data_IF_806916422916
#
_entry.id   IF_806916422916
#
_cell.length_a   1.000
_cell.length_b   1.000
_cell.length_c   1.000
_cell.angle_alpha   90.00
_cell.angle_beta   90.00
_cell.angle_gamma   90.00
#
_symmetry.space_group_name_H-M   'P 1'
#
loop_
_entity.id
_entity.type
_entity.pdbx_description
1 polymer ?
#
# COMPACT_ATOMS: atom_id res chain seq x y z
N UNK A 1 7.49 35.93 44.73
CA UNK A 1 6.24 36.46 43.43
C UNK A 1 6.15 35.49 43.39
N UNK A 2 5.05 34.19 43.00
CA UNK A 2 5.07 33.42 42.32
C UNK A 2 3.38 33.29 41.40
N UNK A 3 4.35 33.05 40.67
CA UNK A 3 3.42 33.52 39.33
C UNK A 3 3.34 32.03 38.57
N UNK A 4 2.01 31.18 38.44
CA UNK A 4 0.93 30.43 37.71
C UNK A 4 1.39 29.80 36.66
N UNK A 5 1.83 28.54 36.70
CA UNK A 5 2.46 27.84 35.17
C UNK A 5 0.52 27.72 34.95
N UNK A 6 0.66 27.49 33.32
CA UNK A 6 -1.00 27.82 32.62
C UNK A 6 -0.65 26.18 32.09
N UNK A 7 -1.55 25.38 32.83
CA UNK A 7 -1.71 24.07 31.98
C UNK A 7 -2.60 24.41 30.88
N UNK A 8 -1.86 24.82 29.61
CA UNK A 8 -2.11 24.44 28.42
C UNK A 8 -2.62 23.08 28.39
N UNK A 9 -3.99 22.95 28.00
CA UNK A 9 -5.05 21.81 27.69
C UNK A 9 -4.61 21.91 25.89
N UNK A 10 -4.17 21.27 25.85
CA UNK A 10 -3.90 20.92 24.08
C UNK A 10 -5.57 20.12 23.97
N UNK A 11 -6.29 20.48 22.97
CA UNK A 11 -7.13 20.04 22.48
C UNK A 11 -7.29 18.40 21.98
N UNK A 12 -8.04 18.02 21.97
CA UNK A 12 -7.63 16.21 21.52
C UNK A 12 -7.54 16.15 20.04
N UNK A 13 -6.45 15.36 19.57
CA UNK A 13 -6.10 15.57 18.23
C UNK A 13 -7.91 14.76 18.01
N UNK A 14 -8.40 15.53 17.14
CA UNK A 14 -9.33 15.88 16.28
C UNK A 14 -8.58 14.51 15.28
N UNK A 15 -8.94 13.22 15.21
CA UNK A 15 -7.94 12.33 14.76
C UNK A 15 -7.88 12.36 13.01
N UNK A 16 -7.19 12.73 12.36
CA UNK A 16 -7.23 13.05 10.76
C UNK A 16 -7.49 11.50 10.13
N UNK A 17 -8.39 12.25 9.60
CA UNK A 17 -9.70 11.35 8.91
C UNK A 17 -8.85 11.57 7.21
N UNK A 18 -8.48 10.34 6.69
CA UNK A 18 -7.46 10.35 5.68
C UNK A 18 -9.00 10.48 4.66
N UNK A 19 -9.14 11.31 3.48
CA UNK A 19 -10.19 11.45 2.88
C UNK A 19 -9.83 9.94 1.81
N UNK A 20 -11.44 9.29 1.59
CA UNK A 20 -11.65 7.90 0.64
C UNK A 20 -11.04 8.02 0.14
N UNK A 21 -10.17 6.57 0.10
CA UNK A 21 -9.15 6.26 -0.70
C UNK A 21 -10.03 5.72 -2.36
N UNK A 22 -9.09 5.81 -3.44
CA UNK A 22 -10.32 5.41 -4.42
C UNK A 22 -9.04 4.60 -5.40
N UNK A 23 -10.00 3.63 -5.64
CA UNK A 23 -9.07 2.44 -6.21
C UNK A 23 -9.97 2.02 -7.83
N UNK A 24 -9.43 2.05 -8.71
CA UNK A 24 -9.67 1.93 -9.94
C UNK A 24 -9.11 0.19 -9.95
N UNK A 25 -10.53 -0.36 -10.31
CA UNK A 25 -10.29 -1.68 -10.69
C UNK A 25 -10.92 -2.20 -12.54
N UNK A 26 -10.59 -3.13 -12.66
CA UNK A 26 -11.36 -3.39 -14.43
C UNK A 26 -12.70 -3.50 -14.24
N UNK A 27 -13.57 -3.30 -13.02
CA UNK A 27 -15.14 -3.35 -12.92
C UNK A 27 -15.65 -2.10 -12.67
N UNK A 28 -14.37 -0.65 -12.67
CA UNK A 28 -14.86 0.77 -12.26
C UNK A 28 -14.26 0.92 -11.02
N UNK A 29 -14.64 2.08 -9.89
CA UNK A 29 -13.64 2.75 -9.15
C UNK A 29 -14.31 2.42 -7.99
N UNK A 30 -13.48 1.92 -6.63
CA UNK A 30 -14.33 1.79 -5.62
C UNK A 30 -13.33 2.43 -4.68
N UNK A 31 -14.55 3.02 -3.53
CA UNK A 31 -13.31 3.69 -2.34
C UNK A 31 -13.83 3.39 -1.08
N UNK A 32 -12.42 3.05 -0.49
CA UNK A 32 -12.54 2.35 0.80
C UNK A 32 -12.14 4.01 2.15
N UNK A 33 -12.98 3.73 2.97
CA UNK A 33 -13.47 5.23 4.19
C UNK A 33 -12.73 4.06 5.47
N UNK A 34 -12.09 4.79 6.55
CA UNK A 34 -11.63 5.00 7.14
C UNK A 34 -10.62 3.60 7.27
N UNK A 35 -10.26 3.54 6.56
CA UNK A 35 -8.66 2.93 6.50
C UNK A 35 -7.59 3.05 7.62
N UNK A 36 -6.82 1.67 7.74
CA UNK A 36 -5.57 2.10 7.72
C UNK A 36 -4.19 1.70 7.00
N UNK A 37 -3.40 2.48 7.28
CA UNK A 37 -2.46 2.59 5.81
C UNK A 37 -0.94 1.96 6.88
N UNK A 38 -0.74 0.97 6.45
CA UNK A 38 0.87 0.44 7.23
C UNK A 38 1.79 0.42 6.31
N UNK A 39 2.72 1.21 6.89
CA UNK A 39 4.32 1.25 5.58
C UNK A 39 5.30 0.09 6.33
N UNK A 40 5.26 -0.82 5.50
CA UNK A 40 5.73 -1.87 6.33
C UNK A 40 7.38 -1.44 6.07
N UNK A 41 7.76 -0.71 5.14
CA UNK A 41 9.34 -0.17 5.01
C UNK A 41 9.68 0.45 6.24
N UNK A 42 9.17 1.57 6.19
CA UNK A 42 9.68 2.60 7.56
C UNK A 42 9.12 2.31 8.24
N UNK A 43 8.09 1.49 9.02
CA UNK A 43 7.57 1.16 10.46
C UNK A 43 8.85 -0.05 10.93
N UNK A 44 9.08 -1.34 9.65
CA UNK A 44 9.51 -1.99 10.09
C UNK A 44 8.92 -3.55 10.28
N UNK A 45 9.29 -4.74 11.18
CA UNK A 45 8.01 -5.82 10.68
C UNK A 45 7.47 -5.52 12.34
N UNK A 46 8.13 -5.44 13.68
CA UNK A 46 7.73 -5.47 14.87
C UNK A 46 6.37 -4.15 14.73
N UNK A 47 6.61 -2.78 14.65
CA UNK A 47 5.71 -2.14 14.17
C UNK A 47 4.51 -2.27 13.37
N UNK A 48 5.29 -2.71 12.27
CA UNK A 48 3.91 -2.68 11.21
C UNK A 48 3.31 -3.82 11.68
N UNK A 49 3.40 -5.12 12.35
CA UNK A 49 2.69 -6.05 12.65
C UNK A 49 1.51 -5.45 13.78
N UNK A 50 2.06 -4.76 14.46
CA UNK A 50 1.35 -4.22 15.86
C UNK A 50 0.09 -3.40 15.14
N UNK A 51 0.44 -2.35 14.56
CA UNK A 51 -0.20 -1.83 13.61
C UNK A 51 -1.32 -2.36 12.96
N UNK A 52 -1.30 -3.55 12.26
CA UNK A 52 -2.08 -4.39 11.38
C UNK A 52 -2.75 -5.02 12.37
N UNK A 53 -2.18 -5.53 13.31
CA UNK A 53 -3.29 -6.09 14.54
C UNK A 53 -3.86 -5.69 14.92
N UNK A 54 -4.08 -4.04 15.47
CA UNK A 54 -4.72 -3.30 16.39
C UNK A 54 -5.70 -2.91 15.65
N UNK A 55 -5.55 -2.81 13.73
CA UNK A 55 -6.93 -2.12 13.02
C UNK A 55 -7.53 -3.37 12.24
N UNK A 56 -7.14 -4.51 12.46
CA UNK A 56 -7.87 -5.65 12.85
C UNK A 56 -8.55 -6.18 13.92
N UNK A 57 -8.01 -5.90 14.65
CA UNK A 57 -9.25 -5.34 16.26
C UNK A 57 -10.09 -4.46 16.00
N UNK A 58 -9.98 -3.64 15.33
CA UNK A 58 -10.65 -2.51 14.98
C UNK A 58 -11.96 -2.79 13.95
N UNK A 59 -11.99 -4.07 13.64
CA UNK A 59 -12.45 -4.10 12.05
C UNK A 59 -11.87 -3.11 10.88
N UNK A 60 -11.05 -2.62 10.76
CA UNK A 60 -10.78 -1.59 9.48
C UNK A 60 -10.54 -2.23 8.62
N UNK A 61 -10.84 -1.60 7.28
CA UNK A 61 -9.85 -2.40 6.41
C UNK A 61 -8.44 -1.64 6.16
N UNK A 62 -7.69 -2.73 6.03
CA UNK A 62 -6.23 -2.57 6.15
C UNK A 62 -5.58 -2.45 4.79
N UNK A 63 -4.87 -1.41 4.53
CA UNK A 63 -3.65 -1.39 3.64
C UNK A 63 -2.25 -1.36 3.82
N UNK A 64 -1.78 -2.75 3.72
CA UNK A 64 -0.84 -2.81 3.67
C UNK A 64 0.42 -2.85 2.55
N UNK A 65 1.00 -1.68 3.20
CA UNK A 65 2.11 -0.87 1.74
C UNK A 65 3.26 -1.76 1.92
N UNK A 66 3.78 -2.27 1.05
CA UNK A 66 5.02 -2.46 0.17
C UNK A 66 5.69 -1.67 -0.66
N UNK A 67 6.88 -1.49 -0.02
CA UNK A 67 7.95 -0.66 -0.59
C UNK A 67 9.58 -1.39 -0.93
N UNK A 68 10.04 -1.86 -2.39
CA UNK A 68 11.40 -2.28 -2.46
C UNK A 68 12.64 -1.16 -2.47
N UNK A 69 12.15 -0.12 -2.32
CA UNK A 69 12.61 1.16 -2.56
C UNK A 69 12.65 2.16 -3.63
N UNK A 70 14.05 2.85 -3.57
CA UNK A 70 14.40 3.82 -4.11
C UNK A 70 15.20 3.27 -6.12
N UNK A 71 15.71 1.89 -5.45
CA UNK A 71 16.56 0.89 -6.30
C UNK A 71 15.39 0.02 -7.05
N UNK A 72 15.70 -0.35 -8.24
CA UNK A 72 14.68 -0.79 -9.06
C UNK A 72 15.25 -2.43 -9.46
N UNK A 73 14.97 -3.09 -7.66
CA UNK A 73 15.91 -4.35 -7.68
C UNK A 73 15.56 -5.74 -8.77
N UNK A 74 16.45 -6.45 -8.48
CA UNK A 74 15.99 -7.73 -9.50
C UNK A 74 15.01 -8.37 -9.16
N UNK A 75 14.34 -9.63 -9.26
CA UNK A 75 13.42 -10.11 -9.30
C UNK A 75 13.51 -10.93 -7.74
N UNK A 76 14.90 -11.05 -7.50
CA UNK A 76 15.15 -11.81 -6.49
C UNK A 76 15.75 -11.15 -5.12
N UNK A 77 15.78 -9.99 -5.36
CA UNK A 77 16.28 -8.97 -4.27
C UNK A 77 14.68 -8.61 -3.72
N UNK A 78 13.67 -7.98 -4.85
CA UNK A 78 12.88 -7.71 -4.49
C UNK A 78 11.97 -8.94 -3.89
N UNK A 79 12.41 -10.19 -4.15
CA UNK A 79 11.81 -10.81 -3.33
C UNK A 79 11.92 -11.31 -1.98
N UNK A 80 13.04 -10.92 -1.70
CA UNK A 80 13.54 -11.20 -0.43
C UNK A 80 13.18 -9.84 0.41
N UNK A 81 13.61 -8.60 -0.26
CA UNK A 81 12.71 -7.58 0.67
C UNK A 81 11.14 -7.43 0.71
N UNK A 82 10.44 -7.95 -0.28
CA UNK A 82 9.27 -7.61 0.21
C UNK A 82 8.53 -9.24 0.77
N UNK A 83 9.18 -10.39 0.97
CA UNK A 83 8.84 -11.14 1.50
C UNK A 83 8.75 -10.72 3.37
N UNK A 84 10.44 -9.95 3.50
CA UNK A 84 10.65 -9.82 4.71
C UNK A 84 9.39 -8.62 5.40
N UNK A 85 9.09 -7.59 4.40
CA UNK A 85 7.92 -7.03 4.98
C UNK A 85 6.62 -7.18 5.17
N UNK A 86 6.68 -8.16 4.01
CA UNK A 86 5.13 -8.95 4.10
C UNK A 86 4.70 -10.33 5.45
N UNK A 87 5.87 -11.08 5.71
CA UNK A 87 5.75 -11.88 6.97
C UNK A 87 5.85 -11.22 8.49
N UNK A 88 6.96 -10.43 8.02
CA UNK A 88 6.75 -9.07 9.25
C UNK A 88 5.63 -8.76 9.64
N UNK A 89 4.77 -8.36 8.66
CA UNK A 89 3.26 -7.40 9.03
C UNK A 89 3.02 -8.30 9.30
N UNK A 90 2.14 -9.32 8.73
CA UNK A 90 1.23 -10.32 8.68
C UNK A 90 1.84 -11.40 9.95
N UNK A 91 2.88 -11.45 10.15
CA UNK A 91 3.29 -12.60 11.46
C UNK A 91 2.04 -12.38 12.78
N UNK A 92 1.65 -13.87 12.29
CA UNK A 92 0.42 -14.37 13.52
C UNK A 92 -0.60 -13.97 13.08
N UNK A 93 -1.32 -13.34 12.29
CA UNK A 93 -2.83 -12.78 11.44
C UNK A 93 -3.32 -13.65 10.82
N UNK A 94 -4.47 -13.88 11.52
CA UNK A 94 -5.35 -15.56 11.00
C UNK A 94 -5.80 -15.31 9.62
N UNK A 95 -6.13 -16.74 8.40
CA UNK A 95 -6.27 -16.45 7.18
C UNK A 95 -7.30 -15.85 7.05
N UNK A 96 -8.02 -16.28 8.28
CA UNK A 96 -9.72 -15.54 8.39
C UNK A 96 -9.48 -13.96 8.05
N UNK A 97 -8.73 -13.16 8.64
CA UNK A 97 -8.71 -11.87 8.68
C UNK A 97 -8.02 -11.61 7.12
N UNK A 98 -7.79 -11.81 6.48
CA UNK A 98 -7.00 -11.44 4.91
C UNK A 98 -8.08 -11.13 3.94
N UNK A 99 -9.35 -10.83 4.86
CA UNK A 99 -10.66 -10.57 4.16
C UNK A 99 -10.38 -9.09 4.07
N UNK A 100 -9.71 -8.66 5.37
CA UNK A 100 -9.86 -7.15 5.30
C UNK A 100 -8.56 -6.45 4.92
N UNK A 101 -7.90 -7.41 4.24
CA UNK A 101 -6.25 -6.60 3.80
C UNK A 101 -6.70 -6.93 2.27
N UNK A 102 -5.73 -5.72 1.95
CA UNK A 102 -5.21 -4.75 0.68
C UNK A 102 -3.96 -4.91 0.72
N UNK A 103 -3.35 -5.42 0.01
CA UNK A 103 -1.72 -5.09 -0.08
C UNK A 103 -1.69 -4.17 -1.32
N UNK A 104 -0.77 -3.23 -1.06
CA UNK A 104 -0.82 -1.41 -1.63
C UNK A 104 1.03 -1.74 -2.37
N UNK A 105 1.02 -1.87 -3.73
CA UNK A 105 2.90 -2.10 -4.08
C UNK A 105 3.11 -0.40 -4.12
N UNK A 106 3.90 0.15 -3.52
CA UNK A 106 3.78 1.59 -3.45
C UNK A 106 5.30 1.85 -3.33
N UNK A 107 6.05 1.41 -4.36
CA UNK A 107 7.79 1.51 -4.21
C UNK A 107 8.35 3.20 -4.90
N UNK A 108 9.30 3.74 -3.84
CA UNK A 108 10.02 4.60 -3.89
C UNK A 108 10.16 4.96 -5.31
N UNK A 109 11.40 4.71 -5.82
CA UNK A 109 11.43 4.34 -7.21
C UNK A 109 10.76 5.16 -8.16
N UNK A 110 9.20 4.98 -7.91
CA UNK A 110 7.80 5.00 -8.93
C UNK A 110 7.32 6.43 -9.05
N UNK A 111 8.15 7.37 -7.60
CA UNK A 111 7.87 9.18 -7.16
C UNK A 111 8.99 9.54 -7.89
N UNK A 112 9.83 9.24 -9.15
CA UNK A 112 10.51 10.42 -9.76
C UNK A 112 9.94 10.61 -11.36
N UNK A 113 10.22 9.51 -11.88
CA UNK A 113 10.21 9.30 -13.24
C UNK A 113 9.45 7.75 -14.00
N UNK A 114 8.11 7.95 -14.86
CA UNK A 114 7.86 6.40 -14.78
C UNK A 114 8.58 6.29 -16.57
N UNK A 115 9.06 5.31 -16.76
CA UNK A 115 9.42 4.40 -17.83
C UNK A 115 8.68 3.01 -18.45
N UNK A 116 9.32 3.03 -19.82
CA UNK A 116 8.72 2.22 -20.51
C UNK A 116 8.42 0.98 -19.63
N UNK A 117 9.51 0.77 -19.16
CA UNK A 117 9.47 -0.69 -19.06
C UNK A 117 8.79 -1.05 -17.18
N UNK A 118 8.25 0.00 -16.90
CA UNK A 118 7.75 0.28 -14.99
C UNK A 118 6.47 -0.44 -15.17
N UNK A 119 6.05 -0.54 -16.40
CA UNK A 119 4.85 -1.56 -16.37
C UNK A 119 4.63 -3.07 -15.88
N UNK A 120 5.69 -3.46 -16.80
CA UNK A 120 5.73 -5.38 -17.16
C UNK A 120 6.77 -5.03 -15.30
N UNK A 121 7.41 -4.13 -14.83
CA UNK A 121 7.95 -3.86 -13.69
C UNK A 121 6.47 -4.30 -12.81
N UNK A 122 5.56 -3.57 -12.71
CA UNK A 122 4.72 -3.50 -12.01
C UNK A 122 3.75 -4.80 -11.66
N UNK A 123 3.73 -5.30 -13.35
CA UNK A 123 3.14 -6.52 -13.48
C UNK A 123 4.19 -8.06 -12.51
N UNK A 124 5.67 -8.01 -12.88
CA UNK A 124 5.98 -8.56 -11.95
C UNK A 124 6.22 -8.87 -10.63
N UNK A 125 6.17 -7.23 -10.26
CA UNK A 125 6.24 -7.50 -8.59
C UNK A 125 4.91 -8.13 -8.03
N UNK A 126 3.84 -7.42 -8.74
CA UNK A 126 2.70 -8.00 -8.54
C UNK A 126 2.31 -9.49 -8.41
N UNK A 127 3.19 -10.13 -9.52
CA UNK A 127 2.92 -11.72 -9.30
C UNK A 127 3.65 -12.45 -8.44
N UNK A 128 4.57 -11.43 -8.29
CA UNK A 128 5.77 -12.18 -6.89
C UNK A 128 4.97 -11.88 -5.60
N UNK A 129 4.73 -10.13 -5.23
CA UNK A 129 3.62 -10.78 -4.11
C UNK A 129 2.84 -12.08 -4.32
N UNK A 130 1.50 -11.79 -5.12
CA UNK A 130 1.23 -13.05 -4.92
C UNK A 130 1.67 -14.15 -4.91
N UNK A 131 2.84 -14.67 -5.12
CA UNK A 131 3.48 -16.21 -5.35
C UNK A 131 4.08 -15.96 -3.85
N UNK A 132 4.68 -14.56 -3.03
CA UNK A 132 4.86 -14.62 -1.83
C UNK A 132 3.84 -15.06 -0.78
N UNK A 133 2.21 -14.22 -1.01
CA UNK A 133 1.05 -14.45 -0.42
C UNK A 133 1.15 -16.04 -0.37
N UNK A 134 1.00 -16.64 -1.42
CA UNK A 134 0.67 -18.24 -1.83
C UNK A 134 1.30 -19.17 -0.92
N UNK A 135 2.58 -18.32 -0.61
CA UNK A 135 3.44 -19.41 0.38
C UNK A 135 3.68 -18.85 1.72
N UNK A 136 2.97 -17.80 2.04
CA UNK A 136 2.97 -17.77 3.66
C UNK A 136 1.70 -18.18 3.98
N UNK A 137 0.18 -18.44 3.36
CA UNK A 137 -1.06 -18.92 3.26
C UNK A 137 -1.10 -20.25 2.55
N UNK A 138 -1.99 -20.23 1.69
CA UNK A 138 -2.12 -20.72 0.49
C UNK A 138 -2.35 -20.09 -1.02
N UNK A 139 -2.56 -20.77 -1.60
CA UNK A 139 -3.29 -20.43 -2.93
C UNK A 139 -4.50 -19.90 -3.31
N UNK A 140 -5.45 -20.49 -2.57
CA UNK A 140 -6.95 -19.36 -2.88
C UNK A 140 -6.89 -18.68 -2.49
N UNK A 141 -6.11 -18.24 -0.36
CA UNK A 141 -6.43 -17.31 -0.11
C UNK A 141 -5.61 -15.79 -0.78
N UNK A 142 -4.06 -16.56 -1.15
CA UNK A 142 -3.59 -15.12 -1.91
C UNK A 142 -4.35 -14.70 -3.08
N UNK A 143 -5.01 -15.43 -4.13
CA UNK A 143 -6.04 -15.18 -5.35
C UNK A 143 -7.26 -14.09 -4.47
N UNK A 144 -7.58 -14.45 -3.27
CA UNK A 144 -8.75 -13.79 -2.81
C UNK A 144 -8.17 -12.25 -2.10
N UNK A 145 -6.61 -11.99 -2.06
CA UNK A 145 -6.02 -10.86 -1.18
C UNK A 145 -6.31 -10.16 -2.59
N UNK A 146 -6.38 -9.02 -2.84
CA UNK A 146 -6.29 -7.69 -3.22
C UNK A 146 -5.21 -7.25 -3.34
N UNK A 147 -4.55 -6.76 -4.31
CA UNK A 147 -3.42 -6.04 -4.93
C UNK A 147 -3.69 -5.12 -5.67
N UNK A 148 -2.88 -3.53 -5.41
CA UNK A 148 -3.20 -2.70 -5.78
C UNK A 148 -1.80 -2.26 -6.23
N UNK A 149 -1.94 -1.56 -7.30
CA UNK A 149 -0.33 -0.47 -7.44
C UNK A 149 -0.65 0.80 -7.09
N UNK A 150 -0.02 1.80 -5.81
CA UNK A 150 -0.30 2.77 -5.01
C UNK A 150 0.72 3.80 -6.01
N UNK A 151 1.73 3.53 -6.49
CA UNK A 151 2.40 4.13 -7.14
C UNK A 151 1.95 5.54 -7.90
N UNK A 152 3.02 7.38 -8.20
CA UNK A 152 1.95 7.56 -9.47
C UNK A 152 1.90 7.01 -10.47
N UNK A 153 0.66 7.15 -11.71
CA UNK A 153 0.85 7.03 -13.21
C UNK A 153 -0.29 7.87 -13.22
N UNK A 154 -0.31 8.23 -14.56
CA UNK A 154 -1.01 9.31 -15.42
C UNK A 154 -2.35 8.48 -15.32
N UNK A 155 -3.81 8.77 -15.92
CA UNK A 155 -4.81 8.43 -16.35
C UNK A 155 -4.68 8.08 -17.85
N UNK A 156 -3.43 8.40 -18.60
CA UNK A 156 -3.03 7.85 -19.88
C UNK A 156 -2.63 6.32 -19.91
N UNK A 157 -1.60 5.86 -18.47
CA UNK A 157 -1.15 4.62 -18.40
C UNK A 157 -2.07 3.92 -17.76
N UNK A 158 -3.43 4.17 -16.89
CA UNK A 158 -3.51 3.21 -15.84
C UNK A 158 -4.17 2.06 -16.63
N UNK A 159 -4.50 2.07 -17.74
CA UNK A 159 -5.18 1.06 -18.58
C UNK A 159 -3.91 -0.24 -18.65
N UNK A 160 -2.98 0.75 -19.10
CA UNK A 160 -1.41 -0.31 -19.38
C UNK A 160 -1.16 -0.87 -18.02
N UNK A 161 -0.98 -0.58 -17.05
CA UNK A 161 -0.55 -0.78 -15.67
C UNK A 161 -1.67 -1.94 -15.19
N UNK A 162 -2.90 -1.36 -15.51
CA UNK A 162 -4.21 -2.84 -15.10
C UNK A 162 -4.12 -3.92 -16.09
N UNK A 163 -3.53 -3.90 -17.25
CA UNK A 163 -3.42 -4.91 -18.29
C UNK A 163 -2.78 -6.01 -17.48
N UNK A 164 -2.84 -6.51 -16.65
CA UNK A 164 -2.05 -8.41 -15.90
C UNK A 164 -3.68 -8.29 -14.80
N UNK A 165 -3.79 -9.83 -15.17
CA UNK A 165 -4.15 -10.22 -14.28
C UNK A 165 -4.14 -10.07 -12.70
N UNK A 166 -2.36 -9.77 -12.36
CA UNK A 166 -1.95 -9.88 -10.80
C UNK A 166 -2.05 -8.44 -10.80
N UNK A 167 -2.41 -7.42 -11.52
CA UNK A 167 -2.84 -5.96 -11.23
C UNK A 167 -4.41 -5.69 -10.31
N UNK A 168 -4.76 -5.80 -10.00
CA UNK A 168 -6.31 -5.62 -9.03
C UNK A 168 -7.05 -4.09 -9.24
N UNK A 169 -6.01 -3.70 -9.44
CA UNK A 169 -6.40 -1.98 -9.56
C UNK A 169 -5.61 -0.98 -9.19
N UNK A 170 -5.34 0.58 -9.33
CA UNK A 170 -4.73 1.28 -8.98
C UNK A 170 -4.81 2.06 -8.52
N UNK A 171 -4.61 2.33 -6.94
CA UNK A 171 -4.64 3.60 -6.48
C UNK A 171 -4.89 5.34 -7.01
N UNK A 172 -5.48 6.13 -7.15
CA UNK A 172 -6.49 7.40 -7.09
C UNK A 172 -5.54 8.16 -5.90
N UNK A 173 -4.08 8.95 -6.14
CA UNK A 173 -3.41 9.79 -5.98
C UNK A 173 -3.75 9.40 -4.03
N UNK A 174 -2.85 8.67 -3.43
CA UNK A 174 -2.89 8.29 -1.45
C UNK A 174 -3.06 9.26 -1.25
N UNK A 175 -2.30 10.16 -1.17
CA UNK A 175 -1.53 10.95 -0.66
C UNK A 175 -2.01 12.63 -1.03
N UNK A 176 -2.49 12.80 -1.96
CA UNK A 176 -2.95 14.47 -2.62
C UNK A 176 -2.03 14.53 -3.22
N UNK A 177 -0.60 14.58 -3.57
CA UNK A 177 0.08 15.24 -4.57
C UNK A 177 0.24 14.90 -5.34
N UNK A 178 0.42 15.94 -6.26
CA UNK A 178 0.09 16.61 -7.43
C UNK A 178 -0.47 15.78 -9.25
N UNK A 179 -0.91 17.14 -9.40
CA UNK A 179 -1.10 16.92 -10.87
C UNK A 179 0.15 16.50 -11.91
N UNK A 180 0.68 15.36 -12.17
CA UNK A 180 1.78 15.08 -12.86
C UNK A 180 1.45 15.24 -14.06
N UNK A 181 0.41 15.70 -14.90
CA UNK A 181 -0.05 16.57 -16.08
C UNK A 181 0.67 17.34 -16.26
N UNK A 182 0.56 18.18 -14.98
CA UNK A 182 1.03 20.27 -14.99
C UNK A 182 2.47 19.81 -14.88
N UNK A 183 3.36 18.90 -14.81
CA UNK A 183 4.80 19.13 -14.38
C UNK A 183 5.32 18.28 -15.88
N UNK A 184 4.73 17.68 -17.01
CA UNK A 184 5.31 17.11 -17.92
C UNK A 184 5.08 18.34 -19.26
N UNK A 185 4.08 18.91 -18.82
CA UNK A 185 3.60 20.28 -19.80
C UNK A 185 4.31 21.53 -20.13
N UNK A 186 5.66 21.14 -19.52
CA UNK A 186 6.63 22.42 -19.35
C UNK A 186 8.30 21.91 -20.32
#
# INVERSE_FOLDING_TARGET
MVIRMLKSTMPALQAFRPLPLRIDTVRGTTAIADYAWIECRSEGGRLANRNVKRALAAQRPLLVCLDEGEQRLAPLDFAATIITQLAGALHGVNSADLGHVTVAYWPQWSQVCWLPDDAQRIRVAHRQIRDILASLYDRELARRVTIVYAGPVLDAERATVMNDINVDGVVQNPFGKQNIENEVRK
#
